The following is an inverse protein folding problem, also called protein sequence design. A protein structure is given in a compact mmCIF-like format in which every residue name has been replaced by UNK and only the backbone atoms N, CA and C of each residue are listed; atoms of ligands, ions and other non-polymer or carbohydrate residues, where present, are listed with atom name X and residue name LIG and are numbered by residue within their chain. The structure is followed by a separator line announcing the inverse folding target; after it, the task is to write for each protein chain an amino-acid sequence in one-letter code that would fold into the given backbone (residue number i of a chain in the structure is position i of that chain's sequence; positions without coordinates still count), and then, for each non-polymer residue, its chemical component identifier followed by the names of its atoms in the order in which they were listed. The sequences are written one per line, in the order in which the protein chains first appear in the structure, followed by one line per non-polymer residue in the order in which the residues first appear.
data_IF_342440542528
#
_entry.id   IF_342440542528
#
_cell.length_a   1.000
_cell.length_b   1.000
_cell.length_c   1.000
_cell.angle_alpha   90.00
_cell.angle_beta   90.00
_cell.angle_gamma   90.00
#
_symmetry.space_group_name_H-M   'P 1'
#
loop_
_entity.id
_entity.type
_entity.pdbx_description
1 polymer ?
#
# COMPACT_ATOMS: atom_id res chain seq x y z
N UNK A 1 -79.57 1.00 -60.43
CA UNK A 1 -80.85 2.16 -60.64
C UNK A 1 -80.32 2.74 -59.05
N UNK A 2 -79.96 3.86 -58.61
CA UNK A 2 -79.44 4.83 -58.98
C UNK A 2 -78.03 5.65 -59.12
N UNK A 3 -77.76 6.17 -60.04
CA UNK A 3 -76.24 7.16 -60.44
C UNK A 3 -76.61 8.83 -60.35
N UNK A 4 -75.82 8.94 -60.10
CA UNK A 4 -75.64 10.70 -60.30
C UNK A 4 -74.13 11.22 -59.23
N UNK A 5 -73.04 10.95 -59.67
CA UNK A 5 -72.16 12.28 -60.02
C UNK A 5 -72.24 13.24 -59.81
N UNK A 6 -70.70 13.82 -59.17
CA UNK A 6 -69.71 14.51 -60.06
C UNK A 6 -69.59 16.05 -60.18
N UNK A 7 -68.87 16.39 -59.49
CA UNK A 7 -68.28 17.96 -58.99
C UNK A 7 -67.38 18.58 -57.76
N UNK A 8 -66.54 19.11 -57.48
CA UNK A 8 -65.59 19.61 -58.35
C UNK A 8 -64.20 20.36 -57.28
N UNK A 9 -62.63 19.83 -58.04
CA UNK A 9 -62.18 20.64 -57.70
C UNK A 9 -61.79 21.87 -56.57
N UNK A 10 -60.70 21.92 -55.59
CA UNK A 10 -59.78 22.63 -55.70
C UNK A 10 -58.61 22.04 -55.43
N UNK A 11 -56.96 22.63 -55.80
CA UNK A 11 -56.14 22.25 -55.40
C UNK A 11 -55.50 23.54 -54.43
N UNK A 12 -55.18 22.67 -53.49
CA UNK A 12 -54.12 23.64 -52.13
C UNK A 12 -53.34 23.06 -51.55
N UNK A 13 -52.00 23.24 -52.50
CA UNK A 13 -50.51 23.18 -51.86
C UNK A 13 -50.61 23.87 -50.77
N UNK A 14 -50.38 23.27 -49.54
CA UNK A 14 -49.95 23.86 -48.37
C UNK A 14 -48.37 23.25 -47.50
N UNK A 15 -47.57 23.99 -48.30
CA UNK A 15 -45.92 24.38 -47.73
C UNK A 15 -45.82 23.77 -46.66
N UNK A 16 -44.82 22.56 -46.38
CA UNK A 16 -43.93 21.97 -45.72
C UNK A 16 -43.62 22.96 -44.52
N UNK A 17 -44.11 23.64 -43.59
CA UNK A 17 -43.18 24.86 -42.81
C UNK A 17 -42.54 23.41 -41.65
N UNK A 18 -41.19 23.21 -41.94
CA UNK A 18 -40.09 22.22 -41.30
C UNK A 18 -40.14 23.15 -40.40
N UNK A 19 -40.49 23.12 -38.88
CA UNK A 19 -40.63 23.52 -37.71
C UNK A 19 -38.58 22.81 -37.26
N UNK A 20 -37.79 23.43 -37.79
CA UNK A 20 -36.50 23.27 -37.69
C UNK A 20 -36.64 22.63 -36.12
N UNK A 21 -36.00 21.75 -35.54
CA UNK A 21 -35.67 21.74 -34.17
C UNK A 21 -34.15 22.35 -34.43
N UNK A 22 -34.03 23.45 -33.64
CA UNK A 22 -32.84 23.96 -33.41
C UNK A 22 -32.15 22.74 -31.75
N UNK A 23 -31.42 22.03 -32.25
CA UNK A 23 -30.58 21.56 -31.49
C UNK A 23 -29.93 22.44 -30.97
N UNK A 24 -30.17 22.61 -30.16
CA UNK A 24 -29.16 23.93 -28.68
C UNK A 24 -28.31 22.23 -28.58
N UNK A 25 -26.67 22.44 -29.26
CA UNK A 25 -25.73 21.67 -29.40
C UNK A 25 -25.03 22.04 -27.65
N UNK A 26 -24.78 23.17 -27.48
CA UNK A 26 -24.66 23.72 -26.11
C UNK A 26 -25.20 23.01 -24.72
N UNK A 27 -26.78 22.58 -24.39
CA UNK A 27 -26.83 22.46 -23.28
C UNK A 27 -26.18 20.75 -22.82
N UNK A 28 -26.20 19.99 -24.12
CA UNK A 28 -25.71 18.29 -24.05
C UNK A 28 -24.61 18.43 -23.44
N UNK A 29 -23.66 19.64 -24.54
CA UNK A 29 -22.23 19.55 -24.01
C UNK A 29 -21.65 20.04 -22.37
N UNK A 30 -22.31 20.51 -21.94
CA UNK A 30 -22.47 21.10 -20.49
C UNK A 30 -23.01 20.24 -19.53
N UNK A 31 -24.22 19.33 -20.11
CA UNK A 31 -24.34 18.19 -19.53
C UNK A 31 -23.49 16.81 -19.20
N UNK A 32 -23.09 16.62 -20.73
CA UNK A 32 -21.88 15.52 -20.61
C UNK A 32 -20.78 15.91 -19.86
N UNK A 33 -20.04 17.12 -19.97
CA UNK A 33 -18.45 17.67 -19.02
C UNK A 33 -19.09 17.64 -17.93
N UNK A 34 -20.69 17.78 -17.26
CA UNK A 34 -20.61 17.78 -15.61
C UNK A 34 -20.98 16.38 -15.22
N UNK A 35 -21.51 15.24 -16.44
CA UNK A 35 -21.77 14.19 -16.17
C UNK A 35 -19.92 13.26 -16.02
N UNK A 36 -19.15 13.70 -16.31
CA UNK A 36 -17.87 13.16 -16.91
C UNK A 36 -16.94 13.29 -15.71
N UNK A 37 -17.32 15.25 -14.86
CA UNK A 37 -16.64 15.81 -13.74
C UNK A 37 -17.77 14.74 -12.53
N UNK A 38 -18.40 14.31 -12.34
CA UNK A 38 -18.97 13.70 -11.24
C UNK A 38 -18.43 12.29 -11.29
N UNK A 39 -18.60 11.44 -12.58
CA UNK A 39 -18.09 10.20 -12.63
C UNK A 39 -16.41 10.31 -12.37
N UNK A 40 -15.57 10.85 -12.80
CA UNK A 40 -14.11 11.21 -12.47
C UNK A 40 -14.43 11.49 -10.82
N UNK A 41 -14.91 12.04 -10.33
CA UNK A 41 -14.92 12.24 -8.64
C UNK A 41 -15.39 11.31 -8.13
N UNK A 42 -16.28 9.97 -8.44
CA UNK A 42 -16.55 9.02 -8.18
C UNK A 42 -15.92 7.89 -7.83
N UNK A 43 -14.68 8.24 -9.13
CA UNK A 43 -13.98 7.21 -9.46
C UNK A 43 -12.82 7.64 -8.35
N UNK A 44 -12.36 8.90 -8.12
CA UNK A 44 -11.51 9.38 -7.36
C UNK A 44 -11.81 8.59 -5.88
N UNK A 45 -13.07 8.70 -5.35
CA UNK A 45 -13.68 8.70 -4.28
C UNK A 45 -13.59 7.04 -3.58
N UNK A 46 -13.91 6.26 -4.91
CA UNK A 46 -14.23 4.46 -4.74
C UNK A 46 -12.21 4.20 -4.76
N UNK A 47 -11.27 4.53 -5.65
CA UNK A 47 -9.96 4.45 -5.74
C UNK A 47 -9.72 4.99 -3.67
N UNK A 48 -9.82 5.57 -3.40
CA UNK A 48 -9.63 6.67 -2.14
C UNK A 48 -9.73 5.11 -0.73
N UNK A 49 -11.33 4.71 -1.01
CA UNK A 49 -11.87 3.56 -0.06
C UNK A 49 -11.31 2.51 -0.22
N UNK A 50 -10.90 2.10 -1.62
CA UNK A 50 -9.98 0.92 -2.20
C UNK A 50 -9.06 0.76 -1.44
N UNK A 51 -8.27 1.78 -1.36
CA UNK A 51 -6.75 1.63 -0.91
C UNK A 51 -6.97 1.77 0.93
N UNK A 52 -8.00 2.31 1.59
CA UNK A 52 -8.39 2.41 2.82
C UNK A 52 -8.77 0.90 3.11
N UNK A 53 -9.58 0.04 2.40
CA UNK A 53 -9.98 -0.95 2.40
C UNK A 53 -8.44 -2.02 2.51
N UNK A 54 -7.74 -1.86 1.73
CA UNK A 54 -6.65 -2.59 1.34
C UNK A 54 -5.53 -2.20 2.55
N UNK A 55 -5.22 -1.39 3.08
CA UNK A 55 -4.60 -0.80 4.63
C UNK A 55 -5.17 -2.02 5.61
N UNK A 56 -6.65 -1.56 5.56
CA UNK A 56 -7.37 -2.12 6.91
C UNK A 56 -7.09 -3.59 6.64
N UNK A 57 -7.49 -4.46 5.57
CA UNK A 57 -6.99 -5.41 5.26
C UNK A 57 -5.61 -6.10 5.84
N UNK A 58 -4.19 -5.04 5.52
CA UNK A 58 -2.61 -5.73 5.40
C UNK A 58 -2.63 -5.62 7.38
N UNK A 59 -3.77 -4.49 8.07
CA UNK A 59 -3.32 -4.45 9.38
C UNK A 59 -4.37 -5.84 9.92
N UNK A 60 -5.13 -6.15 9.47
CA UNK A 60 -6.10 -7.50 10.33
C UNK A 60 -4.89 -8.94 9.78
N UNK A 61 -4.65 -8.78 8.42
CA UNK A 61 -3.42 -10.18 8.71
C UNK A 61 -2.43 -9.82 9.42
N UNK A 62 -2.09 -9.01 9.38
CA UNK A 62 -0.76 -8.75 10.70
C UNK A 62 -0.89 -8.71 12.42
N UNK A 63 -2.37 -8.56 12.58
CA UNK A 63 -2.65 -8.58 13.73
C UNK A 63 -3.02 -10.22 13.31
N UNK A 64 -3.61 -11.19 13.29
CA UNK A 64 -3.61 -12.29 13.23
C UNK A 64 -2.52 -13.10 13.35
N UNK A 65 -1.27 -12.99 12.53
CA UNK A 65 0.06 -13.48 12.35
C UNK A 65 0.99 -13.17 13.49
N UNK A 66 0.57 -11.99 14.52
CA UNK A 66 1.12 -11.49 15.98
C UNK A 66 0.91 -12.35 16.66
N UNK A 67 -1.15 -12.74 16.68
CA UNK A 67 -1.58 -13.60 17.54
C UNK A 67 -1.05 -14.64 17.79
N UNK A 68 -0.60 -15.28 16.38
CA UNK A 68 -0.15 -16.64 16.50
C UNK A 68 1.29 -16.53 17.07
N UNK A 69 1.87 -15.55 16.86
CA UNK A 69 3.47 -15.31 17.33
C UNK A 69 3.52 -15.55 18.65
N UNK A 70 2.19 -14.98 19.28
CA UNK A 70 2.32 -14.61 20.77
C UNK A 70 1.82 -15.92 21.59
N UNK A 71 0.78 -16.73 20.73
CA UNK A 71 0.61 -18.09 21.26
C UNK A 71 1.81 -19.32 21.18
N UNK A 72 2.56 -18.71 19.92
CA UNK A 72 3.80 -19.42 20.01
C UNK A 72 5.13 -19.10 20.92
N UNK A 73 4.97 -18.08 21.56
CA UNK A 73 6.07 -17.96 22.34
C UNK A 73 4.90 -18.10 23.63
N UNK A 74 4.13 -18.17 24.20
CA UNK A 74 3.93 -19.06 25.60
C UNK A 74 3.69 -20.20 25.62
N UNK A 75 3.14 -20.76 24.30
CA UNK A 75 3.22 -22.11 24.17
C UNK A 75 4.52 -22.98 23.40
N UNK A 76 5.30 -23.79 23.92
CA UNK A 76 6.88 -24.74 23.44
C UNK A 76 6.35 -25.60 22.41
N UNK A 77 4.85 -25.97 22.54
CA UNK A 77 4.56 -27.06 21.39
C UNK A 77 4.08 -26.41 20.05
N UNK A 78 3.46 -25.70 20.18
CA UNK A 78 3.45 -24.60 19.20
C UNK A 78 4.53 -23.71 18.54
N UNK A 79 5.15 -23.19 19.53
CA UNK A 79 7.04 -22.74 19.30
C UNK A 79 7.24 -23.51 18.12
N UNK A 80 7.49 -24.83 18.46
CA UNK A 80 7.62 -26.26 17.48
C UNK A 80 7.74 -26.05 16.58
N UNK A 81 5.99 -26.08 16.22
CA UNK A 81 5.23 -26.05 15.09
C UNK A 81 5.18 -25.25 13.97
N UNK A 82 5.52 -23.67 14.20
CA UNK A 82 5.59 -22.75 13.80
C UNK A 82 7.12 -22.57 13.63
N UNK A 83 8.09 -22.50 14.25
CA UNK A 83 9.92 -22.35 14.15
C UNK A 83 10.37 -23.60 13.33
N UNK A 84 10.96 -22.92 11.90
CA UNK A 84 11.66 -24.04 11.35
C UNK A 84 13.25 -23.84 11.61
N UNK A 85 13.62 -23.08 12.93
CA UNK A 85 14.55 -23.03 13.37
C UNK A 85 15.07 -24.45 14.38
N UNK A 86 16.01 -25.36 13.61
CA UNK A 86 16.69 -26.46 14.66
C UNK A 86 17.35 -25.92 15.68
N UNK A 87 17.76 -26.78 16.74
CA UNK A 87 18.77 -26.98 17.46
C UNK A 87 18.85 -25.80 19.05
N UNK A 88 17.63 -24.87 18.92
CA UNK A 88 17.81 -23.93 19.75
C UNK A 88 16.84 -24.40 21.05
N UNK A 89 17.59 -24.16 22.19
CA UNK A 89 16.42 -24.15 23.31
C UNK A 89 15.25 -23.13 23.16
N UNK A 90 14.52 -23.46 24.48
CA UNK A 90 12.86 -23.24 24.19
C UNK A 90 13.05 -21.50 24.28
N UNK A 91 13.76 -21.22 25.54
CA UNK A 91 13.95 -19.55 25.80
C UNK A 91 14.41 -18.82 24.32
N UNK A 92 15.34 -19.41 24.02
CA UNK A 92 16.21 -18.73 22.57
C UNK A 92 14.76 -19.11 21.30
N UNK A 93 14.15 -20.24 20.89
CA UNK A 93 13.29 -20.19 19.89
C UNK A 93 12.12 -18.86 20.43
N UNK A 94 11.54 -18.69 21.78
CA UNK A 94 10.96 -17.62 22.01
C UNK A 94 11.60 -16.11 21.53
N UNK A 95 12.70 -15.98 22.19
CA UNK A 95 13.52 -14.65 21.55
C UNK A 95 13.25 -14.82 19.89
N UNK A 96 13.70 -15.60 19.01
CA UNK A 96 13.73 -15.73 17.95
C UNK A 96 12.70 -15.35 16.99
N UNK A 97 11.33 -16.09 17.95
CA UNK A 97 9.73 -15.57 17.21
C UNK A 97 9.80 -13.68 17.47
N UNK A 98 10.80 -13.49 19.27
CA UNK A 98 9.99 -12.22 19.15
C UNK A 98 10.94 -11.23 17.91
N UNK A 99 12.11 -11.50 17.76
CA UNK A 99 12.91 -10.80 16.63
C UNK A 99 12.10 -10.80 15.31
N UNK A 100 11.93 -12.09 14.84
CA UNK A 100 10.89 -12.26 13.72
C UNK A 100 9.40 -11.27 13.95
N UNK A 101 8.88 -11.20 14.99
CA UNK A 101 8.02 -10.08 15.59
C UNK A 101 8.28 -8.93 14.46
N UNK A 102 9.33 -8.53 15.98
CA UNK A 102 9.26 -6.94 15.74
C UNK A 102 10.11 -6.36 13.93
N UNK A 103 10.70 -7.37 13.37
CA UNK A 103 10.93 -6.86 12.09
C UNK A 103 9.56 -6.86 11.14
N UNK A 104 8.84 -7.63 11.53
CA UNK A 104 7.07 -7.82 10.78
C UNK A 104 7.04 -6.26 11.37
N UNK A 105 6.87 -6.08 12.23
CA UNK A 105 5.86 -4.77 12.70
C UNK A 105 6.05 -3.17 12.20
N UNK A 106 7.68 -3.40 11.86
CA UNK A 106 8.20 -2.51 11.02
C UNK A 106 7.77 -2.40 9.59
N UNK A 107 8.10 -3.69 9.56
CA UNK A 107 7.58 -3.89 7.83
C UNK A 107 5.97 -3.54 7.51
N UNK A 108 5.21 -3.66 8.24
CA UNK A 108 3.82 -3.27 8.28
C UNK A 108 3.85 -1.91 8.06
N UNK A 109 4.78 -1.24 9.36
CA UNK A 109 4.12 0.37 9.50
C UNK A 109 4.32 1.12 8.36
N UNK A 110 5.89 0.49 7.22
CA UNK A 110 5.95 0.84 6.11
C UNK A 110 4.62 1.17 5.46
N UNK A 111 4.26 -0.29 5.26
CA UNK A 111 3.41 -0.85 4.06
C UNK A 111 1.89 0.07 4.06
N UNK A 112 1.62 0.12 5.26
CA UNK A 112 0.36 1.12 5.67
C UNK A 112 0.47 2.54 5.75
N UNK A 113 1.24 3.41 5.20
CA UNK A 113 1.92 4.68 5.24
C UNK A 113 2.43 5.27 6.88
N UNK A 114 2.73 4.74 7.96
CA UNK A 114 3.22 4.98 8.79
C UNK A 114 4.61 5.24 9.27
N UNK A 115 5.43 4.74 8.74
CA UNK A 115 6.82 5.24 8.79
C UNK A 115 6.57 5.16 7.02
N UNK A 116 7.91 6.04 6.45
CA UNK A 116 8.45 6.94 5.00
C UNK A 116 9.61 5.87 5.07
N UNK A 117 9.93 5.61 3.54
CA UNK A 117 11.50 5.01 3.84
C UNK A 117 12.68 4.85 4.70
N UNK A 118 12.67 6.00 4.94
CA UNK A 118 14.00 7.00 6.06
C UNK A 118 13.80 6.35 7.03
N UNK A 119 12.88 6.72 7.72
CA UNK A 119 12.05 6.38 9.01
C UNK A 119 11.94 4.75 9.50
N UNK A 120 11.48 3.72 8.46
CA UNK A 120 11.80 2.69 8.34
C UNK A 120 13.19 2.01 8.60
N UNK A 121 14.22 2.90 7.91
CA UNK A 121 15.71 2.94 8.01
C UNK A 121 16.33 2.99 9.31
N UNK A 122 16.05 3.96 9.81
CA UNK A 122 16.18 4.60 10.80
C UNK A 122 15.38 3.70 12.24
N UNK A 123 14.41 3.13 12.18
CA UNK A 123 13.97 1.96 13.15
C UNK A 123 14.80 0.55 12.75
N UNK A 124 14.97 0.40 11.77
CA UNK A 124 15.93 -1.10 11.16
C UNK A 124 16.99 -0.94 11.74
N UNK A 125 17.50 0.17 11.99
CA UNK A 125 19.19 0.33 12.60
C UNK A 125 19.03 -0.35 13.82
N UNK A 126 18.11 0.51 14.89
CA UNK A 126 18.07 0.54 15.61
C UNK A 126 18.10 -1.09 16.24
N UNK A 127 16.59 -1.98 15.69
CA UNK A 127 16.58 -3.26 15.79
C UNK A 127 17.75 -4.35 15.23
N UNK A 128 18.54 -3.97 14.01
CA UNK A 128 19.89 -4.39 14.01
C UNK A 128 20.82 -4.49 15.37
N UNK A 129 21.24 -3.49 16.12
CA UNK A 129 21.64 -3.21 17.32
C UNK A 129 21.66 -4.31 18.55
N UNK A 130 20.77 -5.02 17.86
CA UNK A 130 20.01 -6.42 19.01
C UNK A 130 20.75 -7.37 18.75
N UNK A 131 21.04 -8.23 19.51
CA UNK A 131 22.46 -9.73 19.36
C UNK A 131 21.42 -10.77 18.95
N UNK A 132 19.78 -10.52 19.49
CA UNK A 132 19.03 -11.94 19.28
C UNK A 132 18.73 -11.38 18.08
N UNK A 133 18.44 -10.08 16.77
CA UNK A 133 17.80 -10.01 15.92
C UNK A 133 19.07 -10.16 14.84
N UNK A 134 20.13 -9.92 15.07
CA UNK A 134 21.48 -10.52 14.03
C UNK A 134 21.48 -12.12 14.02
N UNK A 135 21.70 -12.50 15.17
CA UNK A 135 21.26 -14.06 15.26
C UNK A 135 20.69 -14.94 13.97
N UNK A 136 18.85 -14.35 14.40
CA UNK A 136 17.42 -14.43 13.84
C UNK A 136 17.77 -13.86 12.44
N UNK A 137 18.30 -12.95 12.11
CA UNK A 137 18.74 -12.43 10.53
C UNK A 137 19.50 -13.07 9.85
N UNK A 138 20.82 -13.76 11.00
CA UNK A 138 21.80 -15.06 9.98
C UNK A 138 21.10 -15.96 9.58
N UNK A 139 20.35 -16.85 10.86
CA UNK A 139 19.56 -17.89 10.87
C UNK A 139 18.39 -17.98 10.04
N UNK A 140 18.27 -17.08 9.37
CA UNK A 140 16.72 -17.00 8.50
C UNK A 140 17.51 -16.60 7.10
N UNK A 141 18.71 -16.95 6.59
CA UNK A 141 19.04 -16.11 5.32
C UNK A 141 18.22 -17.27 3.72
N UNK A 142 18.10 -18.44 4.33
CA UNK A 142 17.53 -19.32 3.14
C UNK A 142 16.09 -18.37 2.53
N UNK A 143 15.64 -18.17 3.51
CA UNK A 143 14.31 -17.56 3.36
C UNK A 143 14.14 -16.22 2.43
N UNK A 144 15.00 -15.75 2.92
CA UNK A 144 15.21 -13.94 2.24
C UNK A 144 15.90 -14.73 0.84
N UNK A 145 16.74 -15.60 0.53
CA UNK A 145 17.40 -15.67 -0.68
C UNK A 145 15.78 -15.86 -2.17
N UNK A 146 14.99 -16.74 -1.21
CA UNK A 146 14.12 -17.33 -2.23
C UNK A 146 12.96 -16.25 -2.39
N UNK A 147 13.21 -14.65 -2.02
CA UNK A 147 12.50 -13.37 -2.46
C UNK A 147 12.53 -13.44 -3.50
N UNK A 148 11.07 -12.74 -4.05
CA UNK A 148 11.40 -12.02 -5.54
C UNK A 148 12.37 -10.61 -5.68
N UNK A 149 12.95 -10.79 -7.26
CA UNK A 149 13.92 -9.65 -6.75
C UNK A 149 12.94 -8.34 -6.21
N UNK A 150 12.24 -8.07 -7.27
CA UNK A 150 11.30 -7.11 -7.00
C UNK A 150 10.22 -6.65 -5.79
N UNK A 151 10.12 -7.56 -4.41
CA UNK A 151 9.25 -7.46 -3.08
C UNK A 151 10.48 -6.63 -2.46
N UNK A 152 9.32 -6.27 -1.43
CA UNK A 152 9.81 -5.18 0.05
C UNK A 152 10.40 -5.79 0.35
N UNK A 153 9.73 -6.77 0.79
CA UNK A 153 10.87 -7.81 1.40
C UNK A 153 12.55 -7.92 1.42
N UNK A 154 12.26 -8.46 -0.20
CA UNK A 154 13.80 -8.56 -0.42
C UNK A 154 14.41 -7.00 -0.43
N UNK A 155 14.16 -5.94 -0.95
CA UNK A 155 14.62 -5.08 -0.81
C UNK A 155 15.17 -4.65 0.61
N UNK A 156 13.99 -4.63 1.27
CA UNK A 156 14.94 -4.48 3.09
C UNK A 156 15.43 -5.12 3.34
N UNK A 157 15.33 -6.31 2.72
CA UNK A 157 16.25 -7.43 3.35
C UNK A 157 17.86 -7.11 3.09
N UNK A 158 17.48 -6.56 2.36
CA UNK A 158 19.55 -6.34 1.46
C UNK A 158 20.31 -4.83 2.21
N UNK A 159 18.99 -4.43 2.64
CA UNK A 159 18.89 -2.88 3.51
C UNK A 159 19.71 -3.65 4.77
N UNK A 160 18.91 -4.33 4.93
CA UNK A 160 19.25 -5.03 6.86
C UNK A 160 20.62 -5.69 6.76
N UNK A 161 21.30 -6.48 5.55
CA UNK A 161 22.19 -7.04 5.34
C UNK A 161 23.41 -6.10 5.58
N UNK A 162 23.15 -4.85 4.76
CA UNK A 162 24.28 -3.49 4.82
C UNK A 162 24.27 -2.48 5.95
N UNK A 163 23.33 -2.96 6.70
CA UNK A 163 23.17 -2.04 7.88
C UNK A 163 24.34 -3.13 9.12
N UNK A 164 23.94 -4.35 8.75
CA UNK A 164 24.60 -5.50 9.64
C UNK A 164 26.08 -5.42 9.59
N UNK A 165 26.12 -5.29 8.32
CA UNK A 165 28.02 -5.46 7.43
C UNK A 165 28.66 -4.40 8.24
N UNK A 166 27.78 -2.74 7.79
CA UNK A 166 28.42 -1.77 8.97
C UNK A 166 28.61 -1.97 10.24
N UNK A 167 27.68 -2.21 10.57
CA UNK A 167 27.55 -2.65 12.65
C UNK A 167 28.94 -3.51 12.61
N UNK A 168 29.19 -4.00 12.18
CA UNK A 168 30.14 -5.52 12.29
C UNK A 168 31.99 -4.63 11.55
N UNK A 169 31.63 -4.09 10.83
CA UNK A 169 32.71 -3.23 10.76
C UNK A 169 32.94 -1.74 11.75
N UNK A 170 32.15 -0.84 11.69
CA UNK A 170 31.95 0.10 12.76
C UNK A 170 30.86 0.12 13.73
N UNK A 171 31.04 -0.15 14.89
CA UNK A 171 29.73 -0.30 15.95
C UNK A 171 29.52 1.49 16.82
N UNK A 172 30.14 1.86 16.32
CA UNK A 172 29.83 3.31 17.18
C UNK A 172 29.97 4.65 16.33
N UNK A 173 30.18 4.50 15.05
CA UNK A 173 29.78 4.99 13.95
C UNK A 173 28.03 5.75 13.42
N UNK A 174 27.34 6.44 13.95
CA UNK A 174 26.23 5.94 13.33
C UNK A 174 25.36 7.53 13.09
N UNK A 175 25.31 8.30 14.31
CA UNK A 175 23.81 9.99 14.33
C UNK A 175 23.74 10.80 13.34
N UNK A 176 24.64 10.45 11.89
CA UNK A 176 24.81 12.04 10.67
C UNK A 176 23.37 11.67 9.79
N UNK A 177 22.18 11.55 10.33
CA UNK A 177 21.19 12.33 9.36
C UNK A 177 19.77 12.44 10.19
N UNK A 178 20.47 14.13 10.51
CA UNK A 178 19.79 15.11 10.21
C UNK A 178 20.56 16.71 9.77
N UNK A 179 19.25 17.58 9.09
CA UNK A 179 20.04 18.65 8.60
C UNK A 179 21.04 19.09 9.29
N UNK A 180 22.56 19.56 9.14
CA UNK A 180 23.32 20.39 9.75
C UNK A 180 22.62 21.32 10.65
N UNK A 181 22.39 21.71 11.66
CA UNK A 181 21.98 23.45 12.05
C UNK A 181 22.79 24.12 11.76
N UNK A 182 22.18 25.04 10.69
CA UNK A 182 22.71 26.49 10.01
C UNK A 182 23.67 26.67 10.55
N UNK A 183 24.49 27.44 10.27
CA UNK A 183 25.71 28.17 11.05
C UNK A 183 24.69 29.11 12.04
N UNK A 184 24.43 29.40 12.94
CA UNK A 184 23.79 30.79 13.20
C UNK A 184 24.61 32.30 12.83
N UNK A 185 23.79 32.96 12.44
CA UNK A 185 24.63 33.85 11.33
C UNK A 185 25.09 34.93 12.44
N UNK A 186 26.56 34.96 12.14
CA UNK A 186 27.69 35.59 13.12
C UNK A 186 27.32 37.30 12.81
N UNK A 187 26.30 37.54 14.13
CA UNK A 187 26.35 38.71 14.31
C UNK A 187 27.29 39.76 13.69
N UNK A 188 27.29 40.84 12.34
CA UNK A 188 28.25 41.81 12.64
C UNK A 188 26.93 43.50 13.44
#
# INVERSE_FOLDING_TARGET
MATLTLAARRIGSAVVTGLGRMRVPFARDGRRQRQDELVMELCRQVALVAEELHRANLIQQHRLFVEQLDRAIDDPSLAAALSTLSGLSERRRRQMLFANREYGVLLLAHRVGTYSWDELLGQLRILCRNDVFAEYWASTVEHRRSLPGGSLEKQVGGVVDAILEELADDPDEWWVVGPEPEPEPSGE
#
